data_IF_170527666591
#
_entry.id   IF_170527666591
#
_cell.length_a   1.000
_cell.length_b   1.000
_cell.length_c   1.000
_cell.angle_alpha   90.00
_cell.angle_beta   90.00
_cell.angle_gamma   90.00
#
_symmetry.space_group_name_H-M   'P 1'
#
loop_
_entity.id
_entity.type
_entity.pdbx_description
1 polymer ?
#
# COMPACT_ATOMS: atom_id res chain seq x y z
N UNK A 1 18.18 24.41 10.97
CA UNK A 1 16.40 23.72 10.95
C UNK A 1 15.89 24.27 10.12
N UNK A 2 14.88 24.58 9.12
CA UNK A 2 13.70 25.07 8.61
C UNK A 2 12.97 25.09 9.74
N UNK A 3 12.63 26.55 9.91
CA UNK A 3 11.38 26.74 11.07
C UNK A 3 10.17 25.83 10.91
N UNK A 4 9.94 25.75 9.59
CA UNK A 4 8.81 24.97 9.26
C UNK A 4 8.96 23.37 9.91
N UNK A 5 10.36 22.81 9.90
CA UNK A 5 10.23 21.45 10.67
C UNK A 5 9.69 21.34 11.82
N UNK A 6 10.01 22.58 12.48
CA UNK A 6 9.22 23.09 14.04
C UNK A 6 7.57 22.81 13.68
N UNK A 7 7.42 23.51 12.65
CA UNK A 7 6.00 23.43 12.86
C UNK A 7 5.08 22.08 12.37
N UNK A 8 5.73 21.39 11.43
CA UNK A 8 5.28 20.00 11.33
C UNK A 8 5.25 19.21 12.51
N UNK A 9 6.38 19.12 13.29
CA UNK A 9 6.34 18.33 14.56
C UNK A 9 5.31 18.53 15.46
N UNK A 10 5.00 20.24 15.71
CA UNK A 10 4.20 20.16 16.56
C UNK A 10 2.59 19.87 15.43
N UNK A 11 2.24 19.96 14.40
CA UNK A 11 1.43 19.07 13.43
C UNK A 11 1.47 17.55 14.16
N UNK A 12 3.08 16.86 13.79
CA UNK A 12 2.48 15.33 13.57
C UNK A 12 2.01 15.40 15.59
N UNK A 13 2.33 16.08 16.03
CA UNK A 13 2.08 15.65 17.55
C UNK A 13 0.57 15.90 17.85
N UNK A 14 -0.39 16.64 17.07
CA UNK A 14 -1.57 16.46 17.30
C UNK A 14 -2.04 15.63 16.71
N UNK A 15 -1.52 15.07 15.25
CA UNK A 15 -1.99 13.66 14.40
C UNK A 15 -1.95 12.38 15.18
N UNK A 16 -0.90 12.23 16.06
CA UNK A 16 -0.98 10.85 17.14
C UNK A 16 -2.28 11.79 18.39
N UNK A 17 -2.31 12.61 19.25
CA UNK A 17 -3.41 13.29 19.67
C UNK A 17 -4.87 12.72 18.90
N UNK A 18 -5.08 13.11 17.61
CA UNK A 18 -6.46 12.64 17.14
C UNK A 18 -6.40 11.30 16.74
N UNK A 19 -5.12 10.38 16.54
CA UNK A 19 -5.30 8.74 16.07
C UNK A 19 -5.49 8.31 17.75
N UNK A 20 -5.49 9.31 18.97
CA UNK A 20 -5.72 8.74 20.48
C UNK A 20 -6.81 9.07 20.76
N UNK A 21 -7.97 9.92 20.10
CA UNK A 21 -9.17 10.00 19.97
C UNK A 21 -8.93 11.65 21.15
N UNK A 22 -8.00 12.12 21.55
CA UNK A 22 -8.04 13.39 22.59
C UNK A 22 -7.75 14.38 21.63
N UNK A 23 -7.29 14.91 20.20
CA UNK A 23 -7.88 15.39 19.23
C UNK A 23 -9.13 15.07 18.57
N UNK A 24 -9.96 15.94 18.23
CA UNK A 24 -11.12 15.38 17.45
C UNK A 24 -11.04 15.80 16.21
N UNK A 25 -10.42 17.10 15.45
CA UNK A 25 -10.29 17.54 14.03
C UNK A 25 -9.12 16.66 13.56
N UNK A 26 -9.44 16.12 12.59
CA UNK A 26 -8.83 15.28 11.81
C UNK A 26 -8.56 16.14 10.67
N UNK A 27 -8.39 17.35 10.47
CA UNK A 27 -7.38 18.42 9.49
C UNK A 27 -6.43 18.37 9.78
N UNK A 28 -5.19 18.11 11.10
CA UNK A 28 -4.53 17.86 11.23
C UNK A 28 -3.55 17.66 10.25
N UNK A 29 -3.49 15.85 9.90
CA UNK A 29 -3.00 15.23 9.03
C UNK A 29 -2.97 15.69 7.52
N UNK A 30 -3.89 16.03 7.06
CA UNK A 30 -4.18 16.94 5.93
C UNK A 30 -2.92 18.36 5.83
N UNK A 31 -2.94 19.25 6.87
CA UNK A 31 -1.99 20.12 7.16
C UNK A 31 -0.76 19.70 7.32
N UNK A 32 -0.10 18.40 8.04
CA UNK A 32 1.22 18.13 8.24
C UNK A 32 1.53 17.83 6.87
N UNK A 33 0.66 16.86 5.99
CA UNK A 33 1.28 16.22 4.80
C UNK A 33 1.58 17.48 4.17
N UNK A 34 0.44 18.74 4.24
CA UNK A 34 0.97 19.84 2.93
C UNK A 34 2.28 20.74 3.67
N UNK A 35 2.46 20.53 4.57
CA UNK A 35 3.68 21.26 5.67
C UNK A 35 4.77 20.26 4.84
N UNK A 36 4.73 19.00 4.97
CA UNK A 36 6.07 18.11 4.84
C UNK A 36 6.37 18.47 3.25
N UNK A 37 5.30 18.77 2.55
CA UNK A 37 5.57 19.07 1.00
C UNK A 37 6.30 20.13 0.89
N UNK A 38 5.51 21.10 1.13
CA UNK A 38 6.09 22.54 1.03
C UNK A 38 7.40 22.26 1.74
N UNK A 39 7.89 21.61 2.81
CA UNK A 39 9.50 21.93 3.13
C UNK A 39 10.30 21.28 1.88
N UNK A 40 9.86 19.71 1.84
CA UNK A 40 10.93 19.12 0.69
C UNK A 40 10.67 20.30 -0.80
N UNK A 41 9.80 20.87 -1.17
CA UNK A 41 9.58 21.74 -1.84
C UNK A 41 10.59 22.91 -1.72
N UNK A 42 10.51 23.65 -0.86
CA UNK A 42 11.62 24.89 -0.08
C UNK A 42 13.18 24.19 -0.51
N UNK A 43 13.56 23.17 0.19
CA UNK A 43 14.93 22.57 0.58
C UNK A 43 15.31 22.12 -1.20
N UNK A 44 14.53 21.54 -1.79
CA UNK A 44 14.79 21.78 -2.93
C UNK A 44 15.16 23.08 -4.00
N UNK A 45 14.72 23.95 -3.67
CA UNK A 45 15.34 24.95 -4.50
C UNK A 45 16.47 25.22 -4.19
N UNK A 46 17.40 24.61 -2.61
CA UNK A 46 18.34 25.29 -2.67
C UNK A 46 19.54 23.76 -2.66
N UNK A 47 18.83 22.80 -2.91
CA UNK A 47 19.06 21.77 -3.45
C UNK A 47 18.40 21.02 -4.02
N UNK A 48 18.85 20.84 -5.30
CA UNK A 48 17.53 20.11 -6.69
C UNK A 48 17.59 18.24 -6.35
N UNK A 49 18.44 18.05 -5.86
CA UNK A 49 18.31 16.34 -5.52
C UNK A 49 18.11 16.39 -4.03
N UNK A 50 17.72 16.94 -3.02
CA UNK A 50 17.14 17.05 -1.72
C UNK A 50 16.10 15.66 -1.54
N UNK A 51 15.99 15.24 -0.40
CA UNK A 51 15.42 13.94 -0.85
C UNK A 51 14.62 13.65 -1.96
N UNK A 52 15.24 12.91 -2.89
CA UNK A 52 14.93 12.60 -4.50
C UNK A 52 13.53 11.51 -4.01
N UNK A 53 14.19 10.43 -3.29
CA UNK A 53 13.81 9.38 -2.98
C UNK A 53 12.94 9.23 -1.57
N UNK A 54 11.68 8.66 -1.44
CA UNK A 54 11.18 8.88 -0.37
C UNK A 54 11.94 8.42 1.34
N UNK A 55 12.86 7.33 1.31
CA UNK A 55 13.71 7.28 1.97
C UNK A 55 14.69 8.30 2.70
N UNK A 56 14.98 9.17 1.72
CA UNK A 56 16.12 9.79 2.08
C UNK A 56 15.52 10.87 2.70
N UNK A 57 14.53 10.96 3.00
CA UNK A 57 14.06 12.52 3.73
C UNK A 57 14.60 12.07 5.14
N UNK A 58 14.42 10.80 5.77
CA UNK A 58 14.55 10.52 6.71
C UNK A 58 16.41 10.52 7.40
N UNK A 59 16.79 10.33 6.55
CA UNK A 59 18.44 10.37 6.27
C UNK A 59 18.52 12.15 6.38
N UNK A 60 17.84 12.61 5.90
CA UNK A 60 18.00 14.03 5.69
C UNK A 60 17.71 14.88 7.03
N UNK A 61 17.17 14.08 7.94
CA UNK A 61 16.53 14.88 9.23
C UNK A 61 17.10 14.15 9.93
N UNK A 62 18.18 13.28 10.05
CA UNK A 62 18.77 12.75 11.01
C UNK A 62 17.96 12.12 11.55
N UNK A 63 16.73 11.08 11.36
CA UNK A 63 15.68 10.31 11.81
C UNK A 63 15.04 11.33 13.06
N UNK A 64 14.67 12.75 13.31
CA UNK A 64 13.85 13.13 14.27
C UNK A 64 12.54 12.84 13.75
N UNK A 65 12.14 12.81 12.55
CA UNK A 65 10.60 12.95 12.60
C UNK A 65 10.27 11.56 12.43
N UNK A 66 11.09 10.23 12.03
CA UNK A 66 10.10 9.45 11.12
C UNK A 66 9.14 9.42 10.01
N UNK A 67 9.45 9.94 9.04
CA UNK A 67 8.81 10.41 8.09
C UNK A 67 7.77 9.31 7.35
N UNK A 68 8.60 8.11 6.94
CA UNK A 68 7.98 7.49 6.88
C UNK A 68 7.01 6.67 7.17
N UNK A 69 7.09 6.37 8.77
CA UNK A 69 6.25 5.42 9.67
C UNK A 69 5.08 6.69 9.85
N UNK A 70 5.19 8.14 9.85
CA UNK A 70 4.57 9.22 9.99
C UNK A 70 3.45 9.15 8.70
N UNK A 71 4.00 9.33 7.26
CA UNK A 71 3.20 9.27 6.23
C UNK A 71 2.65 7.52 5.83
N UNK A 72 2.66 6.65 6.54
CA UNK A 72 1.98 5.47 6.12
C UNK A 72 0.89 5.65 7.56
N UNK A 73 0.57 6.25 8.92
CA UNK A 73 -0.21 6.79 9.56
C UNK A 73 -1.13 7.33 9.36
N UNK A 74 -0.29 8.45 8.32
CA UNK A 74 -1.10 9.85 8.00
C UNK A 74 -1.96 8.88 6.54
N UNK A 75 -1.74 8.02 5.92
CA UNK A 75 -2.29 7.86 4.53
C UNK A 75 -3.33 6.65 5.13
N UNK A 76 -3.27 5.73 6.08
CA UNK A 76 -4.30 5.06 6.87
C UNK A 76 -5.31 5.93 7.42
N UNK A 77 -5.08 6.66 8.20
CA UNK A 77 -6.17 7.92 8.70
C UNK A 77 -6.81 8.60 8.31
N UNK A 78 -6.38 9.10 7.01
CA UNK A 78 -7.34 9.55 6.10
C UNK A 78 -8.15 8.59 5.26
N UNK A 79 -7.53 7.40 5.05
CA UNK A 79 -8.37 6.33 4.60
C UNK A 79 -9.68 5.62 5.78
N UNK A 80 -9.42 5.43 6.44
CA UNK A 80 -10.06 5.19 7.50
C UNK A 80 -11.00 6.31 7.47
N UNK A 81 -11.15 7.77 7.52
CA UNK A 81 -12.25 8.59 7.32
C UNK A 81 -12.88 8.68 6.08
N UNK A 82 -12.88 7.78 5.50
CA UNK A 82 -13.29 7.48 3.78
C UNK A 82 -12.95 9.27 3.03
N UNK A 83 -12.00 9.54 3.48
CA UNK A 83 -11.91 11.53 3.10
C UNK A 83 -10.85 10.82 1.65
N UNK A 84 -11.55 9.89 0.71
CA UNK A 84 -10.83 9.62 -0.31
C UNK A 84 -10.37 10.34 -1.27
N UNK A 85 -11.14 11.94 -1.48
CA UNK A 85 -10.34 12.92 -2.33
C UNK A 85 -9.34 13.31 -1.60
N UNK A 86 -9.01 13.51 -0.73
CA UNK A 86 -7.76 14.32 -0.28
C UNK A 86 -6.84 12.85 -0.51
N UNK A 87 -7.12 11.57 -0.16
CA UNK A 87 -6.29 10.81 -0.04
C UNK A 87 -6.06 10.43 -1.40
N UNK A 88 -6.65 10.93 -2.64
CA UNK A 88 -6.41 10.41 -4.21
C UNK A 88 -5.20 11.62 -4.36
N UNK A 89 -5.57 12.36 -3.64
CA UNK A 89 -4.66 13.97 -3.79
C UNK A 89 -3.05 13.36 -3.03
N UNK A 90 -3.21 12.99 -2.04
CA UNK A 90 -1.90 12.53 -0.74
C UNK A 90 -1.06 11.88 -2.09
N UNK A 91 -1.46 10.34 -2.25
CA UNK A 91 -1.05 9.51 -4.07
C UNK A 91 -0.93 9.85 -4.78
N UNK A 92 -1.27 11.24 -5.26
CA UNK A 92 -0.94 11.71 -7.46
C UNK A 92 0.35 12.77 -6.02
N UNK A 93 0.08 13.43 -5.44
CA UNK A 93 1.38 14.19 -4.74
C UNK A 93 2.79 13.64 -4.45
N UNK A 94 2.50 12.36 -3.81
CA UNK A 94 3.68 11.05 -3.59
C UNK A 94 4.63 11.11 -4.84
N UNK A 95 3.61 10.35 -5.67
CA UNK A 95 4.32 10.00 -6.29
C UNK A 95 4.48 10.72 -7.44
N UNK A 96 4.66 11.96 -7.49
CA UNK A 96 5.03 13.04 -8.36
C UNK A 96 6.20 13.62 -7.35
N UNK A 97 6.39 13.42 -6.27
CA UNK A 97 7.52 14.14 -5.45
C UNK A 97 8.46 13.77 -5.29
N UNK A 98 8.46 12.11 -6.00
CA UNK A 98 9.54 11.27 -5.33
C UNK A 98 10.27 10.74 -6.79
N UNK A 99 11.35 10.35 -7.01
CA UNK A 99 11.75 9.52 -7.78
C UNK A 99 11.57 7.89 -7.31
N UNK A 100 11.10 7.09 -8.32
CA UNK A 100 10.86 5.68 -7.58
C UNK A 100 11.49 4.91 -8.31
N UNK A 101 12.92 4.30 -7.77
CA UNK A 101 13.57 4.11 -8.64
C UNK A 101 13.70 2.40 -8.78
N UNK A 102 14.08 1.68 -7.98
CA UNK A 102 14.06 0.19 -7.65
C UNK A 102 12.66 -0.01 -6.84
N UNK A 103 12.18 0.71 -5.72
CA UNK A 103 10.96 0.60 -5.25
C UNK A 103 10.17 1.51 -6.42
N UNK A 104 9.32 0.69 -6.81
CA UNK A 104 8.12 1.47 -7.78
C UNK A 104 7.29 2.75 -7.58
N UNK A 105 6.77 2.94 -5.92
CA UNK A 105 5.97 3.57 -4.89
C UNK A 105 4.16 2.12 -5.40
N UNK A 106 4.99 1.04 -4.94
CA UNK A 106 3.53 -0.01 -5.50
C UNK A 106 2.35 0.07 -4.64
N UNK A 107 2.48 0.77 -3.09
CA UNK A 107 1.97 0.81 -2.07
C UNK A 107 0.87 1.97 -2.29
N UNK A 108 1.36 3.16 -2.87
CA UNK A 108 1.32 4.22 -3.19
C UNK A 108 -0.12 4.62 -4.30
N UNK A 109 0.30 3.59 -5.67
CA UNK A 109 -0.53 3.13 -6.45
C UNK A 109 -1.40 1.70 -6.27
N UNK A 110 -0.90 1.12 -5.36
CA UNK A 110 -1.82 0.27 -5.09
C UNK A 110 -3.44 1.38 -4.64
N UNK A 111 -3.08 1.85 -3.26
CA UNK A 111 -3.75 2.48 -2.66
C UNK A 111 -4.61 3.45 -3.37
N UNK A 112 -3.79 4.59 -4.19
CA UNK A 112 -4.73 5.47 -5.54
C UNK A 112 -5.74 4.69 -7.01
N UNK A 113 -5.16 3.46 -7.23
CA UNK A 113 -6.44 2.28 -7.68
C UNK A 113 -7.48 1.92 -6.87
N UNK A 114 -7.51 1.83 -5.44
CA UNK A 114 -8.42 1.38 -4.69
C UNK A 114 -9.63 2.53 -4.50
N UNK A 115 -8.66 3.71 -4.49
CA UNK A 115 -8.95 4.75 -4.13
C UNK A 115 -9.82 5.51 -4.93
N UNK A 116 -9.79 5.59 -6.23
CA UNK A 116 -10.57 5.70 -7.53
C UNK A 116 -11.37 4.87 -7.84
N UNK A 117 -11.60 3.89 -7.15
CA UNK A 117 -12.90 2.92 -7.12
C UNK A 117 -13.62 3.54 -6.25
N UNK A 118 -13.10 3.36 -4.96
CA UNK A 118 -14.08 4.25 -3.85
C UNK A 118 -14.74 5.31 -4.22
N UNK A 119 -14.09 5.76 -4.83
CA UNK A 119 -14.78 7.42 -5.37
C UNK A 119 -15.53 7.34 -6.59
N UNK A 120 -16.01 5.96 -6.99
CA UNK A 120 -16.80 5.67 -8.52
C UNK A 120 -16.21 6.39 -9.38
N UNK A 121 -14.50 6.66 -9.73
CA UNK A 121 -14.24 7.32 -10.94
C UNK A 121 -13.39 5.76 -11.83
N UNK A 122 -14.51 4.93 -12.22
CA UNK A 122 -14.23 3.39 -12.54
C UNK A 122 -13.19 3.43 -13.89
N UNK A 123 -13.60 4.53 -14.73
CA UNK A 123 -12.82 4.67 -15.84
C UNK A 123 -11.49 5.21 -15.89
N UNK A 124 -11.07 6.02 -14.84
CA UNK A 124 -9.47 6.19 -14.64
C UNK A 124 -9.31 5.28 -13.71
N UNK A 125 -9.99 4.40 -12.67
CA UNK A 125 -9.07 3.44 -12.02
C UNK A 125 -9.01 2.14 -13.30
N UNK A 126 -9.70 2.30 -13.93
CA UNK A 126 -9.22 0.69 -15.07
C UNK A 126 -7.94 1.48 -16.05
N UNK A 127 -8.31 2.72 -16.30
CA UNK A 127 -6.80 3.49 -17.22
C UNK A 127 -6.04 3.35 -16.64
N UNK A 128 -6.05 3.57 -15.00
CA UNK A 128 -4.11 3.55 -14.39
C UNK A 128 -3.84 2.22 -14.20
N UNK A 129 -4.47 1.17 -13.92
CA UNK A 129 -4.31 0.26 -13.55
C UNK A 129 -4.03 -0.58 -14.92
N UNK A 130 -4.33 -0.42 -15.83
CA UNK A 130 -4.13 -1.01 -17.16
C UNK A 130 -2.62 -0.54 -17.75
N UNK A 131 -2.64 0.80 -18.16
CA UNK A 131 -1.00 1.77 -17.81
C UNK A 131 0.32 1.21 -17.24
N UNK A 132 -0.22 1.08 -15.74
CA UNK A 132 0.67 0.41 -14.82
C UNK A 132 1.07 -1.04 -14.57
N UNK A 133 0.25 -2.24 -15.05
CA UNK A 133 0.73 -3.14 -15.33
C UNK A 133 1.25 -3.53 -16.92
N UNK A 134 1.59 -2.64 -17.93
CA UNK A 134 1.68 -2.40 -19.11
C UNK A 134 3.36 -2.18 -18.55
N UNK A 135 3.68 -1.04 -17.89
CA UNK A 135 4.97 -0.68 -17.42
C UNK A 135 5.59 -1.79 -17.15
N UNK A 136 5.03 -2.15 -15.78
CA UNK A 136 5.42 -3.14 -14.94
C UNK A 136 4.52 -4.53 -14.84
N UNK A 137 4.71 -5.44 -15.84
CA UNK A 137 4.32 -6.81 -16.19
C UNK A 137 4.23 -8.04 -15.04
N UNK A 138 5.34 -7.97 -14.44
CA UNK A 138 5.89 -8.97 -13.50
C UNK A 138 5.46 -8.37 -12.01
N UNK A 139 5.07 -7.44 -12.02
CA UNK A 139 4.60 -6.00 -10.25
C UNK A 139 3.46 -7.20 -9.55
N UNK A 140 3.53 -7.69 -9.18
CA UNK A 140 2.09 -8.84 -8.58
C UNK A 140 1.15 -7.86 -8.08
N UNK A 141 2.20 -6.72 -7.07
CA UNK A 141 1.03 -5.31 -6.58
C UNK A 141 -0.04 -5.07 -7.52
N UNK A 142 0.62 -4.45 -8.75
CA UNK A 142 0.34 -3.75 -10.09
C UNK A 142 -0.53 -4.82 -10.79
N UNK A 143 -0.78 -6.44 -10.65
CA UNK A 143 -1.59 -7.27 -11.13
C UNK A 143 -2.57 -7.02 -10.25
N UNK A 144 -2.47 -7.69 -8.96
CA UNK A 144 -3.99 -7.43 -7.42
C UNK A 144 -4.16 -6.35 -7.66
N UNK A 145 -4.17 -5.21 -7.95
CA UNK A 145 -4.15 -4.08 -8.15
C UNK A 145 -5.62 -3.88 -9.21
N UNK A 146 -4.90 -4.29 -10.22
CA UNK A 146 -5.92 -4.57 -11.65
C UNK A 146 -7.02 -5.62 -11.12
N UNK A 147 -7.10 -6.68 -10.71
CA UNK A 147 -7.95 -7.31 -10.27
C UNK A 147 -8.70 -6.84 -9.44
N UNK A 148 -8.83 -5.89 -8.22
CA UNK A 148 -9.44 -5.68 -7.99
C UNK A 148 -10.41 -4.57 -8.70
N UNK A 149 -9.87 -4.06 -9.29
CA UNK A 149 -10.24 -2.85 -10.29
C UNK A 149 -11.25 -3.23 -11.58
N UNK A 150 -10.75 -4.22 -11.99
CA UNK A 150 -11.51 -5.04 -12.93
C UNK A 150 -12.50 -5.94 -12.54
N UNK A 151 -12.28 -6.56 -11.53
CA UNK A 151 -13.59 -6.92 -10.76
C UNK A 151 -14.79 -5.86 -10.43
N UNK A 152 -14.50 -4.72 -9.85
CA UNK A 152 -15.61 -3.66 -9.83
C UNK A 152 -16.09 -3.32 -11.06
N UNK A 153 -15.19 -3.09 -12.05
CA UNK A 153 -15.36 -2.90 -13.45
C UNK A 153 -16.53 -3.79 -14.21
N UNK A 154 -16.88 -5.34 -13.77
CA UNK A 154 -17.38 -5.95 -14.04
C UNK A 154 -16.36 -6.74 -15.71
N UNK A 155 -14.79 -6.70 -15.15
CA UNK A 155 -14.07 -7.00 -16.66
C UNK A 155 -13.51 -8.18 -16.24
N UNK A 156 -14.55 -9.41 -15.87
CA UNK A 156 -13.75 -10.26 -14.75
C UNK A 156 -12.79 -11.51 -15.75
N UNK A 157 -13.15 -11.57 -17.33
CA UNK A 157 -12.19 -12.34 -18.34
C UNK A 157 -10.86 -11.57 -18.00
N UNK A 158 -10.89 -10.18 -17.97
CA UNK A 158 -9.10 -9.51 -17.45
C UNK A 158 -8.66 -10.15 -15.97
N UNK A 159 -9.52 -9.72 -14.90
CA UNK A 159 -9.32 -10.30 -13.80
C UNK A 159 -8.55 -11.94 -14.13
N UNK A 160 -9.53 -12.45 -14.41
CA UNK A 160 -8.92 -14.08 -14.11
C UNK A 160 -7.86 -14.40 -14.77
N UNK A 161 -7.53 -13.79 -16.13
CA UNK A 161 -6.34 -13.61 -16.82
C UNK A 161 -5.25 -13.35 -15.88
N UNK A 162 -5.35 -12.52 -14.76
CA UNK A 162 -3.36 -11.73 -14.26
C UNK A 162 -3.87 -13.22 -12.78
N UNK A 163 -4.61 -13.40 -12.46
CA UNK A 163 -5.31 -14.47 -10.99
C UNK A 163 -4.03 -15.82 -12.21
N UNK A 164 -4.68 -16.36 -13.11
CA UNK A 164 -4.11 -17.04 -13.74
C UNK A 164 -2.69 -17.09 -14.26
N UNK A 165 -1.86 -15.90 -14.20
CA UNK A 165 -0.71 -15.20 -14.25
C UNK A 165 0.59 -15.34 -13.17
N UNK A 166 -0.20 -15.41 -12.20
CA UNK A 166 0.80 -14.86 -10.65
C UNK A 166 0.09 -16.27 -9.78
N UNK A 167 -0.78 -16.76 -10.03
CA UNK A 167 -1.41 -17.88 -9.46
C UNK A 167 -1.07 -19.44 -10.26
N UNK A 168 0.48 -19.98 -9.97
CA UNK A 168 0.67 -21.40 -10.94
C UNK A 168 -0.28 -22.52 -10.21
N UNK A 169 -0.06 -22.65 -8.94
CA UNK A 169 -0.89 -23.59 -8.18
C UNK A 169 -1.41 -22.76 -6.81
N UNK A 170 -2.99 -23.17 -6.50
CA UNK A 170 -4.36 -22.49 -6.18
C UNK A 170 -3.44 -23.09 -4.36
N UNK A 171 -2.58 -23.95 -4.07
CA UNK A 171 -2.86 -24.66 -2.67
C UNK A 171 -1.24 -23.83 -2.43
N UNK A 172 -0.62 -23.34 -3.58
CA UNK A 172 0.43 -22.60 -2.60
C UNK A 172 0.71 -20.92 -2.42
N UNK A 173 -0.16 -20.94 -1.48
CA UNK A 173 -0.19 -19.84 -1.13
C UNK A 173 0.86 -18.86 0.26
N UNK A 174 1.58 -17.84 0.35
CA UNK A 174 2.84 -17.25 0.50
C UNK A 174 3.26 -16.26 0.72
N UNK A 175 4.29 -15.52 1.60
CA UNK A 175 4.22 -14.07 1.37
C UNK A 175 4.37 -13.49 -0.06
N UNK A 176 4.77 -14.31 -0.83
CA UNK A 176 5.27 -13.46 -2.12
C UNK A 176 3.65 -13.47 -2.84
N UNK A 177 2.42 -13.90 -2.57
CA UNK A 177 1.46 -14.27 -3.21
C UNK A 177 0.35 -14.03 -2.64
N UNK A 178 -0.07 -14.12 -1.30
CA UNK A 178 -0.60 -13.95 -0.94
C UNK A 178 -1.97 -12.64 -1.29
N UNK A 179 -1.38 -11.70 -1.56
CA UNK A 179 -1.90 -10.36 -1.70
C UNK A 179 -3.06 -10.41 -2.99
N UNK A 180 -2.53 -11.65 -4.03
CA UNK A 180 -3.12 -11.69 -4.93
C UNK A 180 -4.31 -13.36 -4.70
N UNK A 181 -3.96 -14.17 -3.89
CA UNK A 181 -4.57 -15.44 -3.66
C UNK A 181 -6.16 -14.22 -2.88
N UNK A 182 -5.90 -12.97 -2.18
CA UNK A 182 -6.96 -12.76 -1.31
C UNK A 182 -7.34 -11.68 -2.72
N UNK A 183 -7.08 -11.05 -3.27
CA UNK A 183 -7.74 -10.70 -4.77
C UNK A 183 -8.43 -11.87 -5.78
N UNK A 184 -7.83 -13.11 -5.77
CA UNK A 184 -8.50 -13.43 -6.34
C UNK A 184 -9.91 -14.68 -5.56
N UNK A 185 -9.83 -15.12 -4.45
CA UNK A 185 -11.10 -15.04 -3.43
C UNK A 185 -12.32 -14.12 -3.91
N UNK A 186 -12.04 -12.61 -3.74
CA UNK A 186 -12.90 -11.55 -4.31
C UNK A 186 -13.40 -11.91 -4.74
N UNK A 187 -12.81 -12.23 -6.53
CA UNK A 187 -13.09 -12.32 -7.95
C UNK A 187 -14.07 -13.79 -7.70
N UNK A 188 -13.64 -14.69 -7.42
CA UNK A 188 -14.08 -16.02 -7.08
C UNK A 188 -15.60 -15.98 -6.74
N UNK A 189 -15.60 -15.10 -5.86
CA UNK A 189 -16.72 -14.78 -4.98
C UNK A 189 -17.50 -14.12 -5.43
N UNK A 190 -17.24 -13.05 -6.35
CA UNK A 190 -18.52 -12.30 -7.40
C UNK A 190 -19.17 -13.03 -8.75
N UNK A 191 -17.68 -13.88 -8.94
CA UNK A 191 -18.21 -14.42 -10.54
C UNK A 191 -19.02 -15.87 -10.06
N UNK A 192 -19.26 -16.02 -8.47
CA UNK A 192 -20.03 -17.52 -8.30
C UNK A 192 -19.06 -18.80 -8.78
N UNK A 193 -17.75 -18.23 -8.93
CA UNK A 193 -16.87 -19.79 -8.79
C UNK A 193 -16.62 -20.74 -7.77
N UNK A 194 -17.65 -21.31 -7.12
CA UNK A 194 -17.44 -21.70 -5.51
C UNK A 194 -16.14 -22.73 -5.76
N UNK A 195 -16.24 -23.46 -6.70
CA UNK A 195 -14.82 -24.65 -6.59
C UNK A 195 -13.42 -24.34 -6.23
N UNK A 196 -13.54 -22.49 -6.99
CA UNK A 196 -11.94 -22.20 -7.31
C UNK A 196 -11.81 -21.28 -6.26
N UNK A 197 -13.22 -20.52 -5.91
CA UNK A 197 -13.13 -19.83 -3.89
C UNK A 197 -12.95 -20.71 -3.28
N UNK A 198 -13.11 -21.87 -3.08
CA UNK A 198 -12.86 -23.02 -2.12
C UNK A 198 -11.91 -22.96 -1.91
N UNK A 199 -10.74 -23.71 -3.14
CA UNK A 199 -9.52 -24.13 -3.39
C UNK A 199 -8.55 -23.11 -2.71
N UNK A 200 -8.57 -21.41 -3.41
CA UNK A 200 -8.10 -20.19 -2.35
C UNK A 200 -8.89 -19.99 -1.29
N UNK A 201 -9.75 -19.81 -0.83
CA UNK A 201 -9.46 -19.69 0.36
C UNK A 201 -9.03 -20.59 1.83
N UNK A 202 -8.98 -21.90 1.25
CA UNK A 202 -8.57 -22.66 1.85
C UNK A 202 -6.97 -22.48 2.25
N UNK A 203 -6.00 -22.26 0.72
CA UNK A 203 -4.76 -21.70 1.10
C UNK A 203 -4.39 -20.89 1.67
N UNK A 204 -5.15 -19.69 1.32
CA UNK A 204 -5.41 -18.65 2.47
C UNK A 204 -4.85 -19.25 3.87
N UNK A 205 -6.31 -19.76 4.53
CA UNK A 205 -6.73 -20.16 5.91
C UNK A 205 -5.60 -20.95 6.23
N UNK A 206 -4.85 -22.04 5.29
CA UNK A 206 -3.69 -22.80 5.62
C UNK A 206 -2.30 -21.72 6.05
N UNK A 207 -2.37 -20.82 5.29
CA UNK A 207 -1.01 -19.58 5.17
C UNK A 207 -1.46 -18.93 6.75
N UNK A 208 -2.49 -18.32 6.74
CA UNK A 208 -2.92 -17.55 8.31
C UNK A 208 -2.05 -18.68 9.35
N UNK A 209 -2.66 -19.67 9.30
CA UNK A 209 -2.62 -20.78 10.48
C UNK A 209 -1.09 -21.21 10.27
N UNK A 210 -0.56 -21.18 9.78
CA UNK A 210 1.49 -20.73 9.66
C UNK A 210 1.45 -19.72 10.31
N UNK A 211 1.31 -18.54 9.97
CA UNK A 211 1.85 -16.93 10.12
C UNK A 211 1.14 -17.19 11.68
N UNK A 212 0.52 -17.42 12.28
CA UNK A 212 -0.31 -17.32 13.35
C UNK A 212 0.93 -18.21 14.83
N UNK A 213 1.13 -19.15 14.07
CA UNK A 213 2.11 -20.46 14.88
C UNK A 213 3.57 -19.52 14.87
N UNK A 214 4.31 -19.23 13.84
CA UNK A 214 5.43 -18.73 13.86
C UNK A 214 5.59 -17.83 14.65
N UNK A 215 4.28 -16.34 14.79
CA UNK A 215 4.57 -15.21 15.35
C UNK A 215 4.37 -15.90 17.16
N UNK A 216 3.00 -16.64 17.35
CA UNK A 216 3.29 -17.77 18.80
C UNK A 216 4.29 -17.95 19.39
N UNK A 217 5.32 -18.25 18.51
CA UNK A 217 6.52 -18.90 19.34
C UNK A 217 6.14 -20.27 19.62
N UNK A 218 5.11 -20.63 19.32
CA UNK A 218 4.86 -22.39 19.50
C UNK A 218 5.23 -23.22 18.81
N UNK A 219 5.34 -23.06 17.35
CA UNK A 219 6.00 -23.39 16.27
C UNK A 219 7.94 -23.56 16.11
N UNK A 220 8.46 -23.19 16.97
CA UNK A 220 9.98 -23.08 17.31
C UNK A 220 10.74 -23.95 17.99
N UNK A 221 10.45 -25.28 17.80
CA UNK A 221 11.47 -26.24 18.51
C UNK A 221 13.01 -25.44 18.67
N UNK A 222 13.88 -25.49 19.55
CA UNK A 222 15.19 -25.15 19.48
C UNK A 222 16.35 -25.45 18.26
N UNK A 223 15.68 -26.33 17.42
CA UNK A 223 16.30 -27.06 16.62
C UNK A 223 15.88 -26.40 15.20
N UNK A 224 14.86 -25.85 15.21
CA UNK A 224 14.74 -25.02 13.70
C UNK A 224 15.68 -23.74 13.64
N UNK A 225 16.47 -23.29 14.31
CA UNK A 225 17.47 -22.14 13.65
C UNK A 225 17.69 -21.96 12.06
N UNK A 226 17.72 -22.71 11.89
CA UNK A 226 18.57 -23.79 10.43
C UNK A 226 17.41 -23.18 9.51
N UNK A 227 16.36 -23.36 9.61
CA UNK A 227 14.88 -23.50 8.82
C UNK A 227 15.33 -22.85 7.52
N UNK A 228 15.82 -22.86 6.29
CA UNK A 228 16.27 -22.11 4.84
C UNK A 228 14.64 -22.22 4.62
N UNK A 229 14.18 -20.54 4.22
CA UNK A 229 13.19 -20.57 3.55
C UNK A 229 12.71 -21.36 2.58
N UNK A 230 11.75 -22.05 2.80
CA UNK A 230 10.86 -22.97 1.47
C UNK A 230 10.63 -21.97 0.27
N UNK A 231 11.93 -22.22 -0.62
CA UNK A 231 11.23 -21.30 -2.03
C UNK A 231 10.66 -22.22 -2.68
N UNK A 232 9.05 -22.18 -2.48
CA UNK A 232 8.21 -22.49 -3.55
C UNK A 232 7.45 -21.81 -4.54
#
# INVERSE_FOLDING_TARGET
>A
MNKKWKYFDDLTGKCYLNMAGAERDGSCWQQAFEMLKEIILEERKNDSEFAAELEQIDDATDYSFDIQEWLEDCLDEVDMREDYETLLKMCDDLLTLFGWPEYTGSDIKFRKAIVLCKLGRMKEAVRFSEKWIQKEPENIVAATAAVYVFTDAKKYEQAEVLVDKFIIDRSECGDENDIMFTAASKLYGVMGKKKEKKEVDKALEEYDDYLEKYFSGDGMDEEDEDMEFPFF
#
